data_IF_724902776012
#
_entry.id   IF_724902776012
#
_cell.length_a   1.000
_cell.length_b   1.000
_cell.length_c   1.000
_cell.angle_alpha   90.00
_cell.angle_beta   90.00
_cell.angle_gamma   90.00
#
_symmetry.space_group_name_H-M   'P 1'
#
loop_
_entity.id
_entity.type
_entity.pdbx_description
1 polymer ?
#
# COMPACT_ATOMS: atom_id res chain seq x y z
N UNK A 1 4.37 -10.32 -0.92
CA UNK A 1 5.12 -9.84 -2.09
C UNK A 1 4.52 -9.84 -3.32
N UNK A 2 2.79 -9.83 -3.34
CA UNK A 2 2.38 -9.16 -4.64
C UNK A 2 1.71 -7.44 -4.40
N UNK A 3 1.59 -7.19 -3.65
CA UNK A 3 0.82 -5.64 -3.50
C UNK A 3 2.04 -4.98 -4.09
N UNK A 4 2.66 -4.87 -4.07
CA UNK A 4 3.65 -3.50 -4.35
C UNK A 4 3.50 -3.38 -6.23
N UNK A 5 4.23 -4.46 -6.95
CA UNK A 5 3.80 -4.91 -8.43
C UNK A 5 2.26 -4.68 -8.97
N UNK A 6 0.92 -5.21 -8.19
CA UNK A 6 -0.20 -5.05 -8.45
C UNK A 6 -0.44 -3.53 -8.19
N UNK A 7 0.13 -2.72 -7.28
CA UNK A 7 -0.61 -1.47 -6.95
C UNK A 7 0.51 -0.46 -8.31
N UNK A 8 1.32 -0.88 -8.27
CA UNK A 8 1.79 -0.25 -9.58
C UNK A 8 1.64 -0.33 -11.30
N UNK A 9 0.94 -1.34 -11.39
CA UNK A 9 0.37 -1.91 -12.23
C UNK A 9 -1.12 -1.59 -12.62
N UNK A 10 -2.14 -1.25 -11.76
CA UNK A 10 -3.21 -0.62 -11.57
C UNK A 10 -3.40 0.82 -11.90
N UNK A 11 -2.06 1.14 -11.54
CA UNK A 11 -2.33 2.94 -11.15
C UNK A 11 -1.19 3.17 -12.40
N UNK A 12 -0.86 2.17 -12.83
CA UNK A 12 0.21 2.60 -14.23
C UNK A 12 1.54 3.45 -13.48
N UNK A 13 1.94 3.52 -12.62
CA UNK A 13 2.97 4.24 -12.03
C UNK A 13 3.97 3.71 -11.41
N UNK A 14 5.16 4.02 -10.52
CA UNK A 14 6.09 3.49 -9.80
C UNK A 14 5.49 3.80 -8.62
N UNK A 15 5.44 2.03 -7.89
CA UNK A 15 4.84 2.01 -6.17
C UNK A 15 6.16 2.01 -5.80
N UNK A 16 6.67 2.43 -4.67
CA UNK A 16 7.82 2.64 -3.79
C UNK A 16 7.06 2.50 -2.26
N UNK A 17 7.53 0.99 -1.95
CA UNK A 17 7.18 0.60 -0.83
C UNK A 17 8.65 0.61 0.37
N UNK A 18 8.90 1.61 1.07
CA UNK A 18 9.69 1.55 1.99
C UNK A 18 9.40 0.76 3.25
N UNK A 19 10.37 0.17 3.70
CA UNK A 19 9.93 -0.66 5.43
C UNK A 19 11.14 -0.15 5.88
N UNK A 20 11.23 -0.55 7.32
CA UNK A 20 12.06 -0.43 7.89
C UNK A 20 12.93 -2.09 8.24
N UNK A 21 14.17 -1.64 8.51
CA UNK A 21 14.86 -2.28 8.33
C UNK A 21 16.11 -2.83 9.65
N UNK A 22 16.02 -4.49 10.15
CA UNK A 22 17.15 -4.35 11.47
C UNK A 22 16.33 -4.36 12.97
N UNK A 23 17.24 -3.87 13.80
CA UNK A 23 16.52 -3.58 15.18
C UNK A 23 16.44 -2.58 15.48
N UNK A 24 14.80 -2.46 15.74
CA UNK A 24 14.35 -0.77 16.04
C UNK A 24 12.95 -1.08 17.35
N UNK A 25 13.21 -0.41 19.01
CA UNK A 25 12.58 -0.57 19.65
C UNK A 25 12.25 -2.35 20.08
N UNK A 26 13.47 -2.93 20.08
CA UNK A 26 13.05 -4.05 20.53
C UNK A 26 12.90 -5.48 19.76
N UNK A 27 12.30 -5.43 18.91
CA UNK A 27 12.02 -6.01 17.33
C UNK A 27 12.83 -5.88 15.85
N UNK A 28 12.47 -6.39 15.61
CA UNK A 28 13.34 -7.15 14.38
C UNK A 28 12.74 -6.90 13.33
N UNK A 29 12.93 -5.94 12.76
CA UNK A 29 12.04 -5.10 10.97
C UNK A 29 12.65 -6.04 9.85
N UNK A 30 11.78 -7.01 9.26
CA UNK A 30 12.54 -7.29 8.14
C UNK A 30 12.95 -6.61 6.37
N UNK A 31 13.00 -5.56 7.27
CA UNK A 31 13.33 -4.81 5.82
C UNK A 31 12.12 -4.99 4.67
N UNK A 32 13.20 -5.39 3.61
CA UNK A 32 12.38 -5.61 2.32
C UNK A 32 11.79 -4.56 1.22
N UNK A 33 11.95 -3.68 1.49
CA UNK A 33 11.59 -2.37 0.71
C UNK A 33 11.38 -2.68 -0.74
N UNK A 34 10.39 -2.62 -1.87
CA UNK A 34 10.55 -2.76 -2.99
C UNK A 34 9.96 -1.72 -3.82
N UNK A 35 10.54 -1.30 -5.27
CA UNK A 35 10.31 -0.47 -5.84
C UNK A 35 9.64 -1.41 -7.06
N UNK A 36 8.45 -1.04 -7.46
CA UNK A 36 7.58 -1.66 -8.66
C UNK A 36 7.92 -0.81 -9.88
N UNK A 37 7.91 -0.79 -11.18
CA UNK A 37 7.81 -0.12 -12.32
C UNK A 37 6.14 0.32 -12.70
N UNK A 38 5.68 1.03 -13.73
CA UNK A 38 3.99 0.76 -13.87
C UNK A 38 4.12 0.12 -14.86
N UNK A 39 4.40 -0.80 -15.27
CA UNK A 39 4.28 -2.38 -15.68
C UNK A 39 4.25 -3.07 -14.94
N UNK A 40 4.06 -3.05 -13.51
CA UNK A 40 4.06 -3.97 -12.47
C UNK A 40 4.99 -5.11 -12.35
N UNK A 41 6.38 -4.72 -12.90
CA UNK A 41 7.76 -5.66 -12.82
C UNK A 41 8.39 -4.62 -11.45
N UNK A 42 8.67 -5.85 -10.67
CA UNK A 42 9.64 -5.35 -9.43
C UNK A 42 11.38 -4.81 -10.12
N UNK A 43 11.06 -3.55 -9.69
CA UNK A 43 12.93 -3.31 -10.25
C UNK A 43 13.55 -3.78 -8.98
N UNK A 44 13.40 -2.89 -8.06
CA UNK A 44 14.38 -3.64 -6.54
C UNK A 44 13.24 -4.40 -5.84
N UNK A 45 14.04 -5.20 -5.21
CA UNK A 45 14.04 -5.42 -3.64
C UNK A 45 15.05 -5.16 -3.00
N UNK A 46 14.84 -5.03 -1.16
CA UNK A 46 15.86 -4.81 -0.70
C UNK A 46 15.92 -6.10 0.50
N UNK A 47 17.09 -6.36 0.70
CA UNK A 47 16.98 -7.39 2.48
C UNK A 47 16.56 -6.74 3.37
N UNK A 48 17.24 -7.80 4.25
CA UNK A 48 16.29 -7.72 6.02
C UNK A 48 17.69 -6.11 6.39
N UNK A 49 18.57 -6.31 5.79
CA UNK A 49 19.97 -5.57 6.58
C UNK A 49 19.25 -3.72 5.83
N UNK A 50 19.65 -2.92 7.29
CA UNK A 50 19.47 -1.69 6.74
C UNK A 50 20.69 -1.15 5.77
N UNK A 51 20.10 -0.12 4.66
CA UNK A 51 20.77 0.20 3.41
C UNK A 51 19.93 1.30 2.97
N UNK A 52 20.97 2.13 2.23
CA UNK A 52 20.34 3.15 1.24
C UNK A 52 20.48 3.14 0.06
N UNK A 53 20.02 3.63 -0.93
CA UNK A 53 20.44 3.45 -2.24
C UNK A 53 19.81 4.28 -3.25
N UNK A 54 20.20 4.71 -4.13
CA UNK A 54 19.74 5.88 -5.36
C UNK A 54 19.25 4.78 -6.65
N UNK A 55 18.06 5.58 -6.75
CA UNK A 55 17.36 4.88 -8.13
C UNK A 55 16.98 6.24 -9.32
N UNK A 56 17.02 6.57 -10.01
CA UNK A 56 16.49 7.11 -11.28
C UNK A 56 14.79 6.64 -11.90
N UNK A 57 14.16 7.67 -11.72
CA UNK A 57 13.39 7.14 -12.21
C UNK A 57 12.94 7.57 -13.93
N UNK A 58 12.27 7.33 -14.68
CA UNK A 58 11.96 7.69 -16.17
C UNK A 58 10.46 7.81 -15.81
N UNK A 59 10.10 9.05 -15.94
CA UNK A 59 8.61 9.69 -15.64
C UNK A 59 8.06 9.39 -16.74
N UNK A 60 8.79 9.46 -18.11
CA UNK A 60 7.80 9.58 -19.23
C UNK A 60 7.15 7.99 -19.79
N UNK A 61 7.87 6.69 -19.06
CA UNK A 61 7.44 5.56 -18.98
C UNK A 61 6.43 5.45 -18.54
N UNK A 62 5.89 6.51 -17.47
CA UNK A 62 4.41 6.65 -16.98
C UNK A 62 3.28 7.40 -17.60
N UNK A 63 3.83 8.00 -18.22
CA UNK A 63 3.06 9.02 -19.52
C UNK A 63 2.79 7.85 -20.44
N UNK A 64 4.11 7.23 -21.25
CA UNK A 64 3.57 6.33 -22.05
C UNK A 64 2.46 5.15 -21.02
N UNK A 65 2.60 4.29 -20.47
CA UNK A 65 2.49 3.73 -19.93
C UNK A 65 0.58 3.95 -19.07
N UNK A 66 0.38 5.65 -19.46
CA UNK A 66 -0.96 5.92 -19.16
C UNK A 66 -1.30 6.15 -20.31
N UNK A 67 -0.77 6.42 -21.73
CA UNK A 67 -1.10 6.85 -22.87
C UNK A 67 -1.89 5.51 -23.55
N UNK A 68 -1.06 4.33 -23.54
CA UNK A 68 -0.70 3.11 -24.49
C UNK A 68 -1.34 1.97 -23.61
N UNK A 69 -1.22 2.47 -22.21
CA UNK A 69 -0.91 0.94 -21.91
C UNK A 69 0.44 0.18 -21.33
N UNK A 70 0.12 -0.65 -20.59
CA UNK A 70 1.47 -1.77 -20.50
C UNK A 70 1.40 -2.39 -21.43
N UNK A 71 2.16 -3.28 -22.76
CA UNK A 71 1.99 -4.28 -23.51
C UNK A 71 0.87 -3.71 -24.69
N UNK A 72 0.51 -2.58 -24.52
CA UNK A 72 -0.72 -2.44 -25.45
C UNK A 72 -2.29 -2.76 -24.69
N UNK A 73 -2.17 -3.56 -23.98
CA UNK A 73 -3.70 -4.32 -23.45
C UNK A 73 -4.04 -3.85 -21.77
N UNK A 74 -3.86 -3.47 -21.27
CA UNK A 74 -3.81 -3.13 -19.93
C UNK A 74 -4.39 -1.52 -19.32
N UNK A 75 -5.08 -1.17 -20.08
CA UNK A 75 -5.59 -0.03 -19.84
C UNK A 75 -7.19 0.00 -18.99
N UNK A 76 -7.25 -0.91 -17.75
CA UNK A 76 -7.96 -0.73 -17.11
C UNK A 76 -8.54 0.41 -16.22
N UNK A 77 -7.23 0.93 -16.00
CA UNK A 77 -7.97 2.27 -15.33
C UNK A 77 -8.62 3.24 -16.16
N UNK A 78 -8.66 3.72 -17.11
CA UNK A 78 -8.42 3.88 -18.42
C UNK A 78 -10.20 3.58 -18.98
N UNK A 79 -10.19 2.44 -18.85
CA UNK A 79 -11.65 1.93 -18.94
C UNK A 79 -12.76 2.21 -17.52
N UNK A 80 -11.95 1.81 -17.32
CA UNK A 80 -12.81 2.47 -15.38
C UNK A 80 -13.46 4.34 -15.32
N UNK A 81 -12.38 4.49 -15.96
CA UNK A 81 -12.28 6.29 -15.79
C UNK A 81 -13.29 6.56 -16.77
N UNK A 82 -13.56 5.91 -17.97
CA UNK A 82 -14.30 6.07 -18.91
C UNK A 82 -15.90 5.48 -19.29
N UNK A 83 -15.85 4.27 -17.83
CA UNK A 83 -17.50 4.20 -17.92
C UNK A 83 -17.62 4.89 -16.79
N UNK A 84 -16.81 5.43 -15.70
CA UNK A 84 -17.27 6.09 -14.41
C UNK A 84 -19.01 5.85 -14.21
N UNK A 85 -19.16 4.72 -13.77
CA UNK A 85 -20.27 5.12 -12.73
C UNK A 85 -20.19 5.20 -11.45
N UNK A 86 -21.00 6.34 -11.03
CA UNK A 86 -21.39 6.98 -9.99
C UNK A 86 -20.99 5.76 -8.95
N UNK A 87 -19.73 6.16 -8.16
CA UNK A 87 -19.49 5.65 -6.57
C UNK A 87 -20.04 5.53 -5.92
N UNK A 88 -21.28 4.21 -5.35
CA UNK A 88 -21.70 4.26 -4.06
C UNK A 88 -20.81 4.87 -3.12
N UNK A 89 -21.08 6.39 -2.41
CA UNK A 89 -20.63 7.00 -1.04
C UNK A 89 -19.68 7.82 -1.24
N UNK A 90 -19.29 8.05 -3.41
CA UNK A 90 -18.25 8.55 -3.72
C UNK A 90 -18.09 10.09 -2.46
N UNK A 91 -19.21 11.07 -2.24
CA UNK A 91 -18.79 12.32 -1.35
C UNK A 91 -18.71 12.00 0.05
N UNK A 92 -18.76 10.70 0.27
CA UNK A 92 -18.65 10.60 1.70
C UNK A 92 -18.41 8.92 1.98
N UNK A 93 -17.31 8.66 2.35
CA UNK A 93 -16.99 7.40 2.24
C UNK A 93 -17.54 6.57 4.00
N UNK A 94 -17.65 7.63 4.55
CA UNK A 94 -18.60 7.05 6.27
C UNK A 94 -19.37 6.48 6.20
N UNK A 95 -20.66 7.02 4.74
CA UNK A 95 -21.73 6.52 4.80
C UNK A 95 -22.32 5.03 4.46
N UNK A 96 -20.95 4.65 3.60
CA UNK A 96 -21.13 3.10 3.18
C UNK A 96 -21.67 2.59 4.65
N UNK A 97 -22.65 1.39 4.77
CA UNK A 97 -23.21 0.36 5.40
C UNK A 97 -22.20 -0.51 6.33
N UNK A 98 -20.85 -0.41 5.89
CA UNK A 98 -20.54 -1.33 6.31
C UNK A 98 -19.52 -0.87 7.41
N UNK A 99 -19.37 0.94 7.22
CA UNK A 99 -18.94 1.54 8.29
C UNK A 99 -20.58 2.16 9.42
N UNK A 100 -21.30 1.46 9.11
CA UNK A 100 -22.59 1.85 10.42
C UNK A 100 -22.15 1.57 11.47
N UNK A 101 -21.94 0.39 11.49
CA UNK A 101 -21.66 -0.32 12.90
C UNK A 101 -20.44 -0.31 13.26
N UNK A 102 -19.35 0.51 12.90
CA UNK A 102 -18.11 0.45 13.09
C UNK A 102 -17.66 1.70 14.40
N UNK A 103 -17.83 0.98 15.58
CA UNK A 103 -17.35 2.41 16.77
C UNK A 103 -16.44 3.42 16.18
N UNK A 104 -16.42 4.40 16.47
CA UNK A 104 -15.41 5.76 16.33
C UNK A 104 -14.16 5.15 16.54
N UNK A 105 -13.11 5.01 15.97
CA UNK A 105 -12.01 4.43 16.42
C UNK A 105 -11.47 5.31 17.99
N UNK A 106 -11.20 4.78 18.69
CA UNK A 106 -10.40 5.84 19.47
C UNK A 106 -9.23 4.94 19.76
N UNK A 107 -8.67 6.35 19.08
CA UNK A 107 -6.94 5.44 18.94
C UNK A 107 -6.01 5.64 19.99
N UNK A 108 -6.62 6.07 21.24
CA UNK A 108 -5.32 6.07 22.39
C UNK A 108 -4.81 4.49 22.40
N UNK A 109 -3.53 4.92 23.11
CA UNK A 109 -2.82 3.73 23.01
C UNK A 109 -3.37 2.45 24.15
N UNK A 110 -4.17 3.21 25.46
CA UNK A 110 -5.08 1.89 26.17
C UNK A 110 -6.18 1.51 25.35
N UNK A 111 -7.15 2.06 24.53
CA UNK A 111 -7.99 1.75 24.04
C UNK A 111 -7.23 0.51 22.96
N UNK A 112 -6.57 0.89 22.20
CA UNK A 112 -5.55 -0.64 21.26
C UNK A 112 -4.90 -1.65 21.86
N UNK A 113 -4.36 -1.35 23.01
CA UNK A 113 -4.23 -2.28 24.07
C UNK A 113 -4.80 -3.04 24.63
N UNK A 114 -6.09 -2.42 25.21
CA UNK A 114 -7.41 -3.57 25.47
C UNK A 114 -7.66 -4.39 24.50
N UNK A 115 -8.03 -3.69 22.94
CA UNK A 115 -8.42 -4.19 22.06
C UNK A 115 -7.46 -5.63 21.55
N UNK A 116 -6.51 -5.41 21.39
CA UNK A 116 -5.52 -6.40 21.26
C UNK A 116 -5.49 -7.35 21.99
N UNK A 117 -5.58 -7.37 23.88
CA UNK A 117 -6.06 -8.39 25.03
C UNK A 117 -6.94 -8.88 24.71
N UNK A 118 -8.33 -8.07 24.35
CA UNK A 118 -9.19 -8.90 24.03
C UNK A 118 -9.60 -10.04 22.64
N UNK A 119 -8.91 -9.16 21.86
CA UNK A 119 -9.07 -10.39 20.68
C UNK A 119 -7.40 -11.60 21.03
N UNK A 120 -6.49 -11.84 22.44
CA UNK A 120 -5.61 -12.52 22.43
C UNK A 120 -4.57 -12.31 21.42
N UNK A 121 -4.10 -11.11 20.80
CA UNK A 121 -3.27 -10.63 19.71
C UNK A 121 -1.92 -10.35 20.38
N UNK A 122 -2.18 -9.60 21.67
CA UNK A 122 -0.90 -9.17 22.60
C UNK A 122 -1.25 -9.05 24.25
N UNK A 123 -0.28 -9.29 24.31
CA UNK A 123 -0.04 -9.15 26.22
C UNK A 123 0.85 -8.23 26.15
N UNK A 124 0.81 -7.31 26.25
CA UNK A 124 1.77 -5.77 26.53
C UNK A 124 2.00 -6.43 27.84
N UNK A 125 3.26 -6.55 28.29
CA UNK A 125 3.57 -6.88 29.14
C UNK A 125 3.52 -5.76 30.09
N UNK A 126 2.77 -5.76 31.34
CA UNK A 126 2.84 -4.32 32.41
C UNK A 126 4.51 -4.32 32.71
N UNK A 127 5.29 -3.43 32.37
CA UNK A 127 6.74 -2.90 33.40
C UNK A 127 6.46 -2.81 34.52
#
# INVERSE_FOLDING_TARGET
>A
KGIAPTRAFENQAYFISLNCAGKYLGTYNYGKSCIAGPDGRVLYETGSNPMYFTMTFDVDRVRDARRYGTNYTDQLMRQLKAFNPPQPFANHIGDAPIYENLPDPDYTFESRAEMFAAEGLMSIGKK
#
